data_IF_213341784203
#
_entry.id   IF_213341784203
#
_cell.length_a   1.000
_cell.length_b   1.000
_cell.length_c   1.000
_cell.angle_alpha   90.00
_cell.angle_beta   90.00
_cell.angle_gamma   90.00
#
_symmetry.space_group_name_H-M   'P 1'
#
loop_
_entity.id
_entity.type
_entity.pdbx_description
1 polymer ?
#
# COMPACT_ATOMS: atom_id res chain seq x y z
N UNK A 1 14.58 8.89 4.90
CA UNK A 1 13.14 9.30 3.48
C UNK A 1 12.52 10.70 4.88
N UNK A 2 12.08 10.35 5.81
CA UNK A 2 11.54 11.41 6.29
C UNK A 2 12.52 13.18 5.95
N UNK A 3 13.50 13.38 6.05
CA UNK A 3 14.22 14.25 5.70
C UNK A 3 14.08 14.55 4.14
N UNK A 4 13.57 13.54 3.14
CA UNK A 4 12.96 14.31 1.79
C UNK A 4 11.84 14.38 1.47
N UNK A 5 10.73 13.88 2.75
CA UNK A 5 9.56 13.90 2.27
C UNK A 5 8.80 15.32 1.88
N UNK A 6 9.47 16.35 2.36
CA UNK A 6 8.85 18.37 2.02
C UNK A 6 8.73 18.01 0.87
N UNK A 7 10.09 17.63 0.08
CA UNK A 7 10.14 17.58 -1.32
C UNK A 7 9.72 16.79 -2.23
N UNK A 8 9.61 15.32 -1.96
CA UNK A 8 8.65 14.69 -2.77
C UNK A 8 7.43 14.82 -2.80
N UNK A 9 6.98 15.73 -1.50
CA UNK A 9 5.47 15.92 -1.49
C UNK A 9 5.30 17.23 -2.17
N UNK A 10 5.80 18.58 -2.79
CA UNK A 10 6.55 19.26 -3.54
C UNK A 10 6.39 18.64 -4.98
N UNK A 11 6.94 17.71 -5.02
CA UNK A 11 7.26 16.95 -6.37
C UNK A 11 6.00 16.12 -6.68
N UNK A 12 5.14 16.11 -5.81
CA UNK A 12 4.31 15.46 -6.19
C UNK A 12 3.06 16.42 -6.70
N UNK A 13 3.17 17.73 -5.88
CA UNK A 13 1.81 18.38 -5.69
C UNK A 13 1.99 19.04 -7.35
N UNK A 14 2.99 19.43 -7.84
CA UNK A 14 3.56 19.66 -8.81
C UNK A 14 3.79 18.99 -10.03
N UNK A 15 3.53 17.78 -9.72
CA UNK A 15 3.21 16.72 -11.28
C UNK A 15 1.68 16.87 -12.10
N UNK A 16 1.99 17.04 -13.23
CA UNK A 16 0.72 16.90 -14.15
C UNK A 16 -0.18 16.37 -13.63
N UNK A 17 0.34 14.84 -13.03
CA UNK A 17 -0.57 13.74 -12.25
C UNK A 17 -0.28 13.61 -11.06
N UNK A 18 -0.68 14.39 -10.19
CA UNK A 18 -0.28 13.71 -8.56
C UNK A 18 -0.50 12.61 -8.00
N UNK A 19 -1.61 11.75 -8.70
CA UNK A 19 -2.93 10.83 -8.08
C UNK A 19 -1.31 9.82 -8.37
N UNK A 20 -1.36 9.48 -9.74
CA UNK A 20 -0.32 8.37 -10.69
C UNK A 20 1.27 8.52 -9.93
N UNK A 21 1.31 9.79 -9.92
CA UNK A 21 2.85 10.14 -9.40
C UNK A 21 2.60 9.24 -7.61
N UNK A 22 2.44 10.09 -6.56
CA UNK A 22 1.97 9.65 -5.68
C UNK A 22 1.84 7.89 -5.14
N UNK A 23 0.96 7.14 -5.93
CA UNK A 23 0.70 5.74 -6.31
C UNK A 23 1.98 5.27 -6.68
N UNK A 24 2.69 5.42 -7.66
CA UNK A 24 4.43 5.01 -8.16
C UNK A 24 4.96 4.77 -6.72
N UNK A 25 5.59 6.27 -5.85
CA UNK A 25 6.28 6.16 -5.11
C UNK A 25 5.12 5.21 -3.43
N UNK A 26 3.98 5.01 -3.40
CA UNK A 26 3.68 4.28 -2.35
C UNK A 26 4.00 2.83 -2.90
N UNK A 27 3.59 2.72 -4.25
CA UNK A 27 4.64 1.13 -4.79
C UNK A 27 6.06 1.06 -4.31
N UNK A 28 6.65 2.20 -4.34
CA UNK A 28 8.15 2.06 -4.74
C UNK A 28 8.99 1.86 -3.36
N UNK A 29 8.18 1.90 -2.49
CA UNK A 29 8.46 1.72 -0.67
C UNK A 29 8.70 0.09 -0.29
N UNK A 30 7.37 -0.09 -1.24
CA UNK A 30 8.18 -1.88 -1.09
C UNK A 30 9.49 -2.51 -1.69
N UNK A 31 10.45 -1.77 -1.93
CA UNK A 31 11.58 -2.13 -2.75
C UNK A 31 12.43 -1.82 -1.64
N UNK A 32 12.39 -0.80 -0.83
CA UNK A 32 13.67 -0.44 0.15
C UNK A 32 13.41 -1.57 1.07
N UNK A 33 13.02 -2.62 1.39
CA UNK A 33 13.06 -4.25 1.84
C UNK A 33 14.13 -4.76 1.47
N UNK A 34 14.18 -4.83 0.13
CA UNK A 34 15.32 -5.59 -0.74
C UNK A 34 16.70 -4.83 -0.30
N UNK A 35 17.29 -3.89 0.77
CA UNK A 35 17.84 -3.21 0.66
C UNK A 35 19.10 -3.54 1.59
N UNK A 36 19.42 -4.71 1.96
CA UNK A 36 20.26 -5.80 2.48
C UNK A 36 21.73 -5.39 1.65
N UNK A 37 22.06 -4.73 0.32
CA UNK A 37 23.14 -4.78 -0.22
C UNK A 37 23.68 -3.20 0.21
N UNK A 38 24.80 -2.89 0.71
CA UNK A 38 25.73 -2.05 0.94
C UNK A 38 25.92 -0.42 0.35
N UNK A 39 24.85 -0.77 -1.24
CA UNK A 39 25.00 0.42 -2.47
C UNK A 39 23.89 0.32 -2.66
N UNK A 40 22.62 0.73 -1.83
CA UNK A 40 21.21 0.89 -2.13
C UNK A 40 20.81 2.60 -2.38
N UNK A 41 20.83 2.87 -3.27
CA UNK A 41 20.88 4.05 -3.79
C UNK A 41 19.05 4.98 -4.30
N UNK A 42 18.71 5.11 -2.86
CA UNK A 42 17.14 5.34 -2.54
C UNK A 42 16.59 6.56 -3.75
N UNK A 43 17.31 7.56 -4.58
CA UNK A 43 17.21 8.37 -5.86
C UNK A 43 17.02 7.63 -6.73
N UNK A 44 17.88 6.73 -7.29
CA UNK A 44 17.87 5.76 -8.71
C UNK A 44 16.70 4.82 -8.30
N UNK A 45 16.25 4.40 -7.26
CA UNK A 45 15.10 3.57 -7.47
C UNK A 45 13.91 4.07 -7.57
N UNK A 46 13.70 5.10 -6.64
CA UNK A 46 13.06 6.27 -6.83
C UNK A 46 12.44 6.77 -8.20
N UNK A 47 13.62 7.16 -9.04
CA UNK A 47 13.40 7.17 -10.62
C UNK A 47 12.72 5.81 -11.56
N UNK A 48 13.53 5.14 -11.15
CA UNK A 48 13.00 3.16 -11.67
C UNK A 48 11.76 3.36 -11.47
N UNK A 49 10.80 3.41 -10.71
CA UNK A 49 9.78 3.09 -10.46
C UNK A 49 8.93 4.65 -11.42
N UNK A 50 9.29 5.84 -10.88
CA UNK A 50 8.69 6.90 -11.40
C UNK A 50 8.62 6.75 -12.99
N UNK A 51 8.89 6.56 -13.39
CA UNK A 51 9.35 6.07 -15.15
C UNK A 51 9.19 4.45 -15.84
N UNK A 52 8.76 3.37 -14.45
CA UNK A 52 8.39 2.13 -14.71
C UNK A 52 7.16 1.62 -15.79
N UNK A 53 6.62 1.05 -16.31
CA UNK A 53 5.01 0.88 -16.26
C UNK A 53 4.28 -0.16 -15.60
N UNK A 54 3.43 0.03 -14.75
CA UNK A 54 2.92 -1.00 -14.33
C UNK A 54 2.41 -2.21 -14.89
N UNK A 55 3.29 -3.59 -14.66
CA UNK A 55 2.90 -4.73 -15.94
C UNK A 55 0.93 -5.25 -15.53
N UNK A 56 0.49 -4.73 -14.23
CA UNK A 56 -0.95 -4.40 -14.41
C UNK A 56 -1.17 -3.74 -13.89
N UNK A 57 -1.85 -2.57 -14.42
CA UNK A 57 -2.79 -1.10 -14.42
C UNK A 57 -4.29 -0.74 -14.06
N UNK A 58 -4.83 -1.30 -12.65
CA UNK A 58 -5.98 -0.85 -12.41
C UNK A 58 -6.18 0.45 -12.04
N UNK A 59 -4.86 1.57 -12.31
CA UNK A 59 -5.04 2.94 -11.38
C UNK A 59 -6.09 3.63 -11.85
N UNK A 60 -6.65 3.75 -12.65
CA UNK A 60 -7.73 4.28 -13.21
C UNK A 60 -8.87 3.68 -12.81
N UNK A 61 -8.93 2.73 -12.42
CA UNK A 61 -10.26 2.32 -11.90
C UNK A 61 -10.09 2.60 -10.43
N UNK A 62 -9.52 2.27 -9.79
CA UNK A 62 -9.05 2.91 -8.16
C UNK A 62 -9.01 4.32 -8.51
N UNK A 63 -8.32 4.97 -9.04
CA UNK A 63 -9.16 6.41 -8.75
C UNK A 63 -10.11 6.81 -8.45
N UNK A 64 -10.94 6.33 -9.33
CA UNK A 64 -12.39 6.40 -9.86
C UNK A 64 -13.47 5.67 -8.25
N UNK A 65 -12.69 4.38 -8.21
CA UNK A 65 -13.47 3.66 -6.94
C UNK A 65 -13.51 4.34 -5.72
N UNK A 66 -11.87 5.02 -5.49
CA UNK A 66 -11.51 5.76 -4.37
C UNK A 66 -12.53 7.10 -3.68
N UNK A 67 -12.79 7.79 -5.35
CA UNK A 67 -13.52 9.11 -5.18
C UNK A 67 -15.19 8.66 -5.10
N UNK A 68 -15.99 7.58 -5.21
CA UNK A 68 -17.05 7.32 -4.95
C UNK A 68 -17.37 6.36 -4.03
N UNK A 69 -16.56 5.68 -2.89
CA UNK A 69 -16.19 5.36 -1.72
C UNK A 69 -16.72 6.25 -0.68
N UNK A 70 -17.62 5.92 0.24
CA UNK A 70 -17.95 6.40 1.39
C UNK A 70 -16.93 6.44 2.54
N UNK A 71 -15.92 5.09 2.04
CA UNK A 71 -15.47 4.58 3.10
C UNK A 71 -14.18 3.87 2.43
N UNK A 72 -13.45 4.58 3.01
CA UNK A 72 -11.59 3.42 2.64
C UNK A 72 -10.50 2.84 3.68
N UNK A 73 -10.45 1.35 3.45
CA UNK A 73 -9.35 0.88 4.32
C UNK A 73 -8.19 0.85 3.42
N UNK A 74 -7.09 1.36 4.10
CA UNK A 74 -5.64 1.19 3.51
C UNK A 74 -5.00 0.35 4.40
N UNK A 75 -4.06 -0.80 3.88
CA UNK A 75 -3.90 -1.87 4.37
C UNK A 75 -2.44 -1.61 4.42
N UNK A 76 -1.64 -1.35 5.32
CA UNK A 76 0.19 -0.97 5.02
C UNK A 76 0.63 -2.13 5.65
N UNK A 77 2.27 -2.16 4.87
CA UNK A 77 2.89 -3.88 5.21
C UNK A 77 4.33 -3.33 5.94
N UNK A 78 5.33 -2.70 5.41
CA UNK A 78 6.07 -2.33 5.98
C UNK A 78 6.85 -1.16 6.83
N UNK A 79 7.30 -0.86 7.84
CA UNK A 79 7.36 0.29 8.83
C UNK A 79 8.44 1.63 7.60
N UNK A 80 9.53 1.17 6.84
CA UNK A 80 10.27 1.69 5.62
C UNK A 80 9.25 2.53 4.64
N UNK A 81 8.31 2.35 4.17
CA UNK A 81 7.67 2.78 2.80
C UNK A 81 6.22 3.23 3.60
N UNK A 82 6.18 3.22 5.16
CA UNK A 82 4.67 4.07 5.39
C UNK A 82 4.57 5.65 5.22
N UNK A 83 5.84 6.31 4.87
CA UNK A 83 5.91 7.65 4.74
C UNK A 83 5.50 7.98 3.17
N UNK A 84 5.53 6.79 2.42
CA UNK A 84 5.18 6.72 0.77
C UNK A 84 4.17 6.87 0.63
N UNK A 85 2.92 5.58 1.87
CA UNK A 85 1.95 5.77 1.73
C UNK A 85 0.83 6.90 2.40
N UNK A 86 1.46 7.39 3.49
CA UNK A 86 1.13 8.47 3.66
C UNK A 86 0.91 10.02 2.93
N UNK A 87 2.31 9.79 1.81
CA UNK A 87 2.12 11.07 0.75
C UNK A 87 0.63 10.66 -0.36
N UNK A 88 0.45 9.38 0.02
CA UNK A 88 -0.16 8.94 -1.16
C UNK A 88 -1.98 9.27 -0.84
N UNK A 89 -1.82 8.98 0.61
CA UNK A 89 -3.37 9.53 1.25
C UNK A 89 -3.17 11.22 1.43
N UNK A 90 -2.20 11.72 1.69
CA UNK A 90 -2.40 13.19 1.52
C UNK A 90 -3.07 13.57 0.35
N UNK A 91 -1.98 12.89 -0.62
CA UNK A 91 -3.04 13.03 -2.14
C UNK A 91 -4.44 12.37 -2.15
N UNK A 92 -4.77 11.77 -2.02
CA UNK A 92 -6.60 10.88 -2.20
C UNK A 92 -7.07 11.91 -1.60
N UNK A 93 -7.02 12.68 -0.52
CA UNK A 93 -7.69 13.51 0.43
C UNK A 93 -9.30 12.76 0.71
N UNK A 94 -9.36 11.63 0.97
CA UNK A 94 -10.28 11.16 1.49
C UNK A 94 -11.03 11.78 2.85
N UNK A 95 -12.32 11.87 3.02
CA UNK A 95 -12.34 12.50 4.39
C UNK A 95 -12.83 11.29 5.48
N UNK A 96 -13.03 9.82 4.82
CA UNK A 96 -13.05 9.14 5.80
C UNK A 96 -12.58 7.60 5.22
N UNK A 97 -11.05 7.71 5.59
CA UNK A 97 -9.73 7.10 5.19
C UNK A 97 -9.41 6.11 6.27
N UNK A 98 -9.55 5.06 6.63
CA UNK A 98 -8.51 4.43 8.16
C UNK A 98 -7.17 3.60 7.44
N UNK A 99 -6.06 3.95 7.69
CA UNK A 99 -5.30 2.93 8.00
C UNK A 99 -4.43 2.28 8.52
N UNK A 100 -4.49 1.00 8.11
CA UNK A 100 -4.71 -0.30 9.42
C UNK A 100 -3.13 -0.47 8.80
N UNK A 101 -2.47 -1.18 10.44
CA UNK A 101 -1.28 -1.33 10.71
C UNK A 101 -1.27 -2.97 11.21
N UNK A 102 0.17 -3.95 11.33
CA UNK A 102 -0.16 -5.02 12.35
C UNK A 102 -0.08 -4.46 14.04
N UNK A 103 -0.65 -6.00 14.41
CA UNK A 103 -0.99 -6.12 15.77
C UNK A 103 0.06 -6.02 16.62
N UNK A 104 1.30 -6.45 16.33
CA UNK A 104 2.63 -6.56 16.84
C UNK A 104 3.79 -6.10 15.49
N UNK A 105 4.58 -5.83 16.70
CA UNK A 105 6.00 -6.15 15.84
C UNK A 105 6.50 -7.52 15.27
N UNK A 106 6.21 -7.31 13.86
CA UNK A 106 6.23 -8.70 13.07
C UNK A 106 7.38 -8.12 11.99
N UNK A 107 8.71 -8.78 12.29
CA UNK A 107 9.82 -8.33 11.21
C UNK A 107 10.17 -7.20 10.95
N UNK A 108 9.62 -6.71 9.83
CA UNK A 108 9.25 -5.26 9.87
C UNK A 108 7.98 -4.62 9.49
N UNK A 109 7.11 -5.07 10.12
CA UNK A 109 5.93 -4.67 9.29
C UNK A 109 5.53 -3.01 10.43
N UNK A 110 4.88 -2.65 9.78
CA UNK A 110 4.16 -1.09 10.63
C UNK A 110 3.47 -1.05 11.35
N UNK A 111 3.55 -0.60 12.65
CA UNK A 111 3.29 -0.93 13.89
C UNK A 111 2.17 0.23 14.04
N UNK A 112 1.21 0.50 15.05
CA UNK A 112 0.32 2.06 15.51
C UNK A 112 1.57 3.12 15.85
N UNK A 113 2.80 2.72 16.44
CA UNK A 113 3.86 3.50 17.11
C UNK A 113 4.46 4.39 15.92
N UNK A 114 4.90 3.18 14.81
CA UNK A 114 5.77 3.73 13.59
C UNK A 114 4.51 4.86 13.02
N UNK A 115 3.23 4.74 12.65
CA UNK A 115 2.30 5.45 12.29
C UNK A 115 2.08 6.37 12.87
N UNK A 116 2.18 6.55 14.45
CA UNK A 116 1.78 7.67 14.59
C UNK A 116 3.64 8.83 14.77
N UNK A 117 4.33 8.23 14.87
CA UNK A 117 5.39 8.32 14.74
C UNK A 117 5.70 9.78 13.46
N UNK A 118 5.08 9.12 12.00
CA UNK A 118 4.89 10.12 11.18
C UNK A 118 3.62 10.59 11.18
N UNK A 119 3.18 10.83 11.98
CA UNK A 119 2.13 11.96 12.09
C UNK A 119 1.34 11.19 11.12
N UNK A 120 0.72 9.92 10.85
CA UNK A 120 -0.33 9.00 9.60
C UNK A 120 -1.60 10.19 10.38
N UNK A 121 -1.51 9.50 11.74
CA UNK A 121 -2.83 10.60 12.27
C UNK A 121 -3.53 12.03 11.97
N UNK A 122 -2.93 12.37 11.16
CA UNK A 122 -3.07 13.76 10.73
C UNK A 122 -3.71 13.57 9.14
N UNK A 123 -3.67 12.89 8.39
CA UNK A 123 -4.19 12.21 7.60
C UNK A 123 -4.95 11.32 7.31
N UNK A 124 -5.21 10.30 8.04
CA UNK A 124 -6.21 9.24 8.52
C UNK A 124 -6.62 8.46 9.43
N UNK A 125 -7.33 7.58 9.86
CA UNK A 125 -7.94 7.20 10.97
C UNK A 125 -6.65 6.06 11.88
N UNK A 126 -5.80 5.97 12.32
CA UNK A 126 -5.41 4.72 12.08
C UNK A 126 -5.72 3.48 13.56
N UNK A 127 -5.62 2.03 12.47
CA UNK A 127 -6.00 1.34 13.28
C UNK A 127 -4.93 0.15 13.44
N UNK A 128 -5.04 -1.07 14.65
CA UNK A 128 -4.45 -2.38 14.40
C UNK A 128 -5.21 -3.38 14.05
N UNK A 129 -4.56 -3.78 12.72
CA UNK A 129 -5.70 -5.20 12.80
C UNK A 129 -5.38 -6.77 13.86
N UNK A 130 -5.15 -5.99 14.50
CA UNK A 130 -4.78 -7.26 15.89
C UNK A 130 -4.21 -8.01 15.70
N UNK A 131 -3.73 -8.84 14.54
CA UNK A 131 -2.86 -10.14 13.97
C UNK A 131 -1.54 -9.73 14.11
N UNK A 132 -0.92 -10.91 14.86
CA UNK A 132 0.51 -10.64 15.04
C UNK A 132 1.25 -11.63 13.61
N UNK A 133 0.87 -11.53 12.50
CA UNK A 133 1.47 -12.43 11.45
C UNK A 133 1.62 -11.40 9.99
N UNK A 134 2.55 -11.69 8.75
CA UNK A 134 3.15 -10.71 7.99
C UNK A 134 1.81 -10.48 6.78
N UNK A 135 0.85 -11.06 7.39
CA UNK A 135 -0.14 -10.76 6.00
C UNK A 135 -1.52 -10.48 6.80
N UNK A 136 -2.58 -10.52 6.27
CA UNK A 136 -4.09 -10.16 6.78
C UNK A 136 -4.63 -11.09 6.69
N UNK A 137 -5.01 -11.91 7.26
CA UNK A 137 -6.15 -13.29 7.77
C UNK A 137 -7.40 -12.75 8.86
N UNK A 138 -8.39 -11.95 7.62
CA UNK A 138 -9.36 -11.13 8.21
C UNK A 138 -10.26 -11.88 9.58
N UNK A 139 -10.07 -13.32 9.90
CA UNK A 139 -10.95 -13.94 10.45
C UNK A 139 -9.96 -14.37 11.80
N UNK A 140 -9.03 -13.76 11.65
CA UNK A 140 -7.60 -14.04 13.05
C UNK A 140 -7.38 -12.40 13.37
N UNK A 141 -8.36 -11.22 12.88
CA UNK A 141 -7.65 -9.88 13.29
C UNK A 141 -8.69 -9.46 14.53
N UNK A 142 -8.68 -8.77 14.92
CA UNK A 142 -9.85 -7.30 15.83
C UNK A 142 -11.08 -7.62 15.49
N UNK A 143 -12.10 -7.45 16.20
CA UNK A 143 -13.46 -7.39 15.89
C UNK A 143 -13.64 -5.51 15.57
N UNK A 144 -12.84 -4.80 15.91
CA UNK A 144 -12.35 -3.86 15.40
C UNK A 144 -12.43 -3.69 13.91
N UNK A 145 -11.36 -4.04 13.75
CA UNK A 145 -11.11 -4.36 12.33
C UNK A 145 -11.70 -4.93 11.11
N UNK A 146 -12.35 -5.93 11.65
CA UNK A 146 -13.32 -7.19 11.09
C UNK A 146 -14.19 -5.84 11.06
N UNK A 147 -14.90 -4.97 11.83
CA UNK A 147 -16.17 -4.43 11.28
C UNK A 147 -15.90 -2.88 10.16
N UNK A 148 -14.38 -2.60 10.44
CA UNK A 148 -14.35 -1.62 8.81
C UNK A 148 -13.62 -1.80 8.10
N UNK A 149 -13.22 -3.69 7.89
CA UNK A 149 -12.98 -4.26 6.69
C UNK A 149 -14.26 -4.63 5.92
N UNK A 150 -15.14 -5.08 7.04
CA UNK A 150 -16.47 -5.38 6.03
C UNK A 150 -17.47 -3.89 5.91
N UNK A 151 -17.42 -2.72 6.06
CA UNK A 151 -18.02 -1.39 6.29
C UNK A 151 -17.33 -0.74 4.91
N UNK A 152 -15.81 -1.31 4.73
CA UNK A 152 -15.33 -0.47 3.71
C UNK A 152 -15.55 -0.90 2.19
N UNK A 153 -15.60 0.25 1.38
CA UNK A 153 -16.24 0.65 0.29
C UNK A 153 -14.87 -0.07 -1.14
N UNK A 154 -13.82 0.65 -0.52
CA UNK A 154 -12.77 0.03 -1.31
C UNK A 154 -11.75 -0.48 -0.05
N UNK A 155 -10.80 -0.86 -0.87
CA UNK A 155 -9.93 -1.81 -0.16
C UNK A 155 -8.10 -1.49 -0.91
N UNK A 156 -7.77 -0.49 0.03
CA UNK A 156 -6.22 -0.71 -0.78
C UNK A 156 -4.94 -1.36 -0.40
N UNK A 157 -4.50 -2.65 -0.34
CA UNK A 157 -3.84 -3.41 0.16
C UNK A 157 -2.23 -3.89 -0.19
N UNK A 158 -1.27 -3.16 0.48
CA UNK A 158 0.14 -2.99 0.54
C UNK A 158 0.55 -4.51 0.72
N UNK A 159 1.46 -4.90 -0.38
CA UNK A 159 2.45 -5.30 -0.07
C UNK A 159 2.23 -7.44 -0.30
N UNK A 160 2.85 -8.19 -0.57
CA UNK A 160 2.96 -9.36 -1.46
C UNK A 160 2.05 -10.22 0.06
N UNK A 161 2.59 -10.20 1.55
CA UNK A 161 1.78 -10.78 2.58
C UNK A 161 0.63 -10.74 2.32
N UNK A 162 -0.09 -9.10 2.35
CA UNK A 162 -1.81 -8.95 2.21
C UNK A 162 -2.16 -9.87 0.92
N UNK A 163 -1.58 -9.33 -0.06
CA UNK A 163 -2.24 -10.17 -1.83
C UNK A 163 -2.34 -11.51 -0.81
N UNK A 164 -1.71 -12.59 0.02
CA UNK A 164 -1.60 -13.79 -0.21
C UNK A 164 -2.85 -14.22 0.78
N UNK A 165 -3.03 -13.19 1.79
CA UNK A 165 -4.22 -13.66 2.90
C UNK A 165 -5.12 -13.09 2.51
N UNK A 166 -5.46 -12.23 1.00
CA UNK A 166 -6.70 -11.45 1.14
C UNK A 166 -7.04 -12.33 -0.26
N UNK A 167 -6.45 -13.00 -1.08
CA UNK A 167 -6.68 -13.38 -2.19
C UNK A 167 -7.81 -14.26 -2.72
N UNK A 168 -8.32 -14.48 -1.89
CA UNK A 168 -9.56 -15.75 -1.33
C UNK A 168 -10.81 -14.84 -1.51
N UNK A 169 -10.68 -13.49 -0.82
CA UNK A 169 -12.00 -12.91 0.00
C UNK A 169 -12.45 -12.19 -0.82
N UNK A 170 -13.81 -12.77 -1.83
CA UNK A 170 -14.36 -12.39 -3.35
C UNK A 170 -15.43 -11.79 -3.13
N UNK A 171 -15.76 -10.84 -1.69
CA UNK A 171 -16.95 -9.97 -1.64
C UNK A 171 -16.22 -8.98 -1.46
N UNK A 172 -14.96 -8.41 -1.64
CA UNK A 172 -14.65 -7.17 -1.25
C UNK A 172 -13.81 -6.51 -2.25
N UNK A 173 -14.06 -5.55 -2.84
CA UNK A 173 -13.19 -4.56 -4.16
C UNK A 173 -12.22 -4.14 -3.21
N UNK A 174 -11.38 -4.80 -2.95
CA UNK A 174 -9.28 -4.93 -2.92
C UNK A 174 -8.78 -4.36 -4.47
N UNK A 175 -7.93 -3.67 -4.10
CA UNK A 175 -6.83 -3.50 -4.85
C UNK A 175 -5.42 -3.78 -4.66
N UNK A 176 -4.34 -4.35 -5.13
CA UNK A 176 -3.20 -4.20 -4.32
C UNK A 176 -2.47 -3.88 -5.16
N UNK A 177 -1.20 -3.57 -4.30
CA UNK A 177 -0.53 -2.33 -4.46
C UNK A 177 0.80 -2.74 -4.13
N UNK A 178 1.83 -3.91 -5.19
CA UNK A 178 3.19 -4.16 -5.03
C UNK A 178 4.04 -4.35 -5.84
N UNK A 179 5.25 -4.97 -5.10
CA UNK A 179 6.27 -5.14 -6.40
C UNK A 179 6.15 -6.88 -6.10
N UNK A 180 6.17 -7.32 -6.98
CA UNK A 180 6.19 -8.98 -7.17
C UNK A 180 7.62 -9.48 -6.85
N UNK A 181 7.59 -9.80 -5.44
CA UNK A 181 8.60 -10.79 -5.05
C UNK A 181 9.15 -12.11 -5.53
N UNK A 182 7.98 -13.10 -5.45
CA UNK A 182 8.78 -14.37 -5.82
C UNK A 182 7.78 -14.71 -7.25
N UNK A 183 8.49 -16.04 -7.91
CA UNK A 183 8.35 -16.65 -9.16
C UNK A 183 6.74 -17.64 -8.97
N UNK A 184 6.43 -17.76 -7.66
CA UNK A 184 4.72 -18.63 -7.90
C UNK A 184 3.78 -17.50 -7.98
N UNK A 185 3.99 -15.88 -7.55
CA UNK A 185 2.87 -15.25 -7.29
C UNK A 185 3.12 -14.49 -8.83
N UNK A 186 4.01 -14.41 -9.99
CA UNK A 186 4.73 -13.94 -11.10
C UNK A 186 4.12 -14.89 -12.27
N UNK A 187 3.90 -16.50 -11.80
CA UNK A 187 3.81 -16.73 -12.86
C UNK A 187 1.98 -16.98 -12.78
N UNK A 188 1.31 -16.55 -11.29
CA UNK A 188 -0.20 -16.98 -10.66
C UNK A 188 -0.87 -15.61 -11.50
N UNK A 189 -0.06 -14.60 -11.57
CA UNK A 189 -0.52 -13.39 -12.10
C UNK A 189 -0.24 -13.16 -13.63
N UNK A 190 0.97 -13.89 -14.32
CA UNK A 190 1.40 -13.75 -15.55
C UNK A 190 2.16 -12.77 -15.60
N UNK A 191 2.83 -12.20 -14.53
CA UNK A 191 3.84 -10.90 -15.00
C UNK A 191 5.24 -11.69 -14.61
N UNK A 192 6.37 -10.74 -14.54
CA UNK A 192 7.73 -11.34 -14.04
C UNK A 192 8.00 -10.82 -12.48
N UNK A 193 9.09 -11.52 -11.62
CA UNK A 193 9.56 -11.22 -10.86
C UNK A 193 9.88 -9.28 -10.92
N UNK A 194 9.71 -9.04 -9.93
CA UNK A 194 10.10 -7.49 -10.08
C UNK A 194 9.55 -6.09 -10.80
N UNK A 195 8.11 -6.86 -11.42
CA UNK A 195 7.38 -6.26 -12.15
C UNK A 195 6.44 -5.14 -10.55
N UNK A 196 5.80 -4.08 -11.03
CA UNK A 196 5.00 -3.53 -10.31
C UNK A 196 3.23 -3.90 -10.48
N UNK A 197 2.84 -3.86 -9.90
CA UNK A 197 1.36 -3.84 -10.27
C UNK A 197 -0.15 -2.72 -9.01
N UNK A 198 -0.75 -2.82 -10.28
CA UNK A 198 -1.99 -1.84 -9.53
C UNK A 198 -3.12 -2.84 -10.03
N UNK A 199 -3.16 -3.84 -9.04
CA UNK A 199 -4.09 -5.14 -9.44
C UNK A 199 -5.76 -4.97 -8.57
N UNK A 200 -6.62 -4.68 -9.10
CA UNK A 200 -7.83 -5.23 -8.71
C UNK A 200 -8.15 -6.46 -8.63
N UNK A 201 -9.07 -6.89 -7.42
CA UNK A 201 -8.79 -8.44 -7.18
C UNK A 201 -9.49 -9.61 -8.45
N UNK A 202 -10.35 -8.99 -9.00
CA UNK A 202 -11.37 -9.53 -10.13
C UNK A 202 -10.72 -9.88 -11.18
N UNK A 203 -9.49 -9.50 -11.29
CA UNK A 203 -8.33 -9.67 -12.79
C UNK A 203 -7.61 -10.97 -12.15
N UNK A 204 -7.57 -11.80 -11.39
CA UNK A 204 -7.20 -13.16 -10.95
C UNK A 204 -8.30 -14.45 -11.69
N UNK A 205 -7.61 -14.79 -12.61
CA UNK A 205 -8.22 -16.12 -13.28
C UNK A 205 -7.62 -17.30 -13.02
#
# INVERSE_FOLDING_TARGET
>A
ILSKYPKLKEKVINSPDPFNKALRLAISGNIMDYGVSNSFNVDQTLQKVLQSDFAIDDSIELKEKIQKANTVLYLGDNCGEIVFDKLFIETIMHPNLYYAVRGDAIINAATLEDARYIQMDEVADIISNGYDAPSTIVDKCSAEFVEIFEKADVIISKGQGNLEGLLERSDKEIFFLLMIKCHVIAEKLGVKKGDFVVMKKNGIK
#
